data_IF_498622973361
#
_entry.id   IF_498622973361
#
_cell.length_a   1.000
_cell.length_b   1.000
_cell.length_c   1.000
_cell.angle_alpha   90.00
_cell.angle_beta   90.00
_cell.angle_gamma   90.00
#
_symmetry.space_group_name_H-M   'P 1'
#
loop_
_entity.id
_entity.type
_entity.pdbx_description
1 polymer ?
#
# COMPACT_ATOMS: atom_id res chain seq x y z
N UNK A 1 26.72 26.41 26.72
CA UNK A 1 25.58 26.27 26.16
C UNK A 1 24.25 26.63 26.81
N UNK A 2 23.43 27.17 27.66
CA UNK A 2 22.78 27.10 28.60
C UNK A 2 20.80 26.36 28.16
N UNK A 3 20.59 25.95 29.18
CA UNK A 3 19.54 25.22 28.67
C UNK A 3 18.45 26.16 28.31
N UNK A 4 18.39 27.21 28.66
CA UNK A 4 17.86 28.97 27.79
C UNK A 4 17.94 28.81 26.34
N UNK A 5 19.09 28.37 26.22
CA UNK A 5 19.63 28.75 24.50
C UNK A 5 19.20 27.76 23.80
N UNK A 6 19.39 26.44 24.09
CA UNK A 6 19.05 25.64 23.78
C UNK A 6 17.36 25.25 23.44
N UNK A 7 16.46 25.83 23.87
CA UNK A 7 15.36 25.71 24.22
C UNK A 7 14.87 26.88 23.10
N UNK A 8 15.57 27.48 22.70
CA UNK A 8 15.29 28.48 22.07
C UNK A 8 15.78 28.65 20.47
N UNK A 9 16.67 27.85 19.92
CA UNK A 9 17.10 27.36 19.02
C UNK A 9 15.81 26.28 18.62
N UNK A 10 15.42 25.14 19.55
CA UNK A 10 14.20 24.26 19.16
C UNK A 10 13.31 25.19 18.82
N UNK A 11 12.66 25.57 19.33
CA UNK A 11 12.03 26.72 18.75
C UNK A 11 12.00 27.26 17.68
N UNK A 12 13.07 27.88 17.23
CA UNK A 12 13.05 28.32 15.65
C UNK A 12 13.15 27.53 14.73
N UNK A 13 13.53 25.97 15.38
CA UNK A 13 13.71 24.66 14.35
C UNK A 13 12.21 24.32 13.59
N UNK A 14 11.20 24.02 14.66
CA UNK A 14 10.10 23.89 14.98
C UNK A 14 9.24 24.82 13.59
N UNK A 15 9.96 26.10 14.07
CA UNK A 15 8.79 27.05 13.56
C UNK A 15 9.35 27.10 11.83
N UNK A 16 10.29 27.34 11.89
CA UNK A 16 11.12 26.54 10.32
C UNK A 16 10.48 25.48 9.38
N UNK A 17 10.48 23.83 10.32
CA UNK A 17 10.01 23.09 9.60
C UNK A 17 8.25 23.09 9.58
N UNK A 18 7.33 23.96 10.37
CA UNK A 18 6.14 24.34 10.10
C UNK A 18 5.82 25.18 8.99
N UNK A 19 6.42 26.03 8.65
CA UNK A 19 6.48 27.14 7.35
C UNK A 19 6.91 26.11 6.10
N UNK A 20 8.38 25.31 5.95
CA UNK A 20 8.45 24.48 5.51
C UNK A 20 7.37 23.24 4.99
N UNK A 21 6.28 22.60 5.77
CA UNK A 21 5.60 21.95 5.95
C UNK A 21 4.61 22.42 5.07
N UNK A 22 3.91 23.81 5.60
CA UNK A 22 2.56 24.51 4.91
C UNK A 22 3.11 25.06 3.44
N UNK A 23 4.15 25.39 3.10
CA UNK A 23 4.52 25.87 1.71
C UNK A 23 4.85 24.65 1.01
N UNK A 24 5.27 23.51 1.39
CA UNK A 24 5.67 22.09 0.08
C UNK A 24 4.26 21.58 0.86
N UNK A 25 3.49 21.08 1.45
CA UNK A 25 2.34 20.36 1.60
C UNK A 25 1.26 20.93 1.77
N UNK A 26 1.20 21.90 1.37
CA UNK A 26 -0.44 22.52 0.68
C UNK A 26 -0.35 23.60 0.00
N UNK A 27 0.42 24.83 0.05
CA UNK A 27 0.92 26.02 -0.90
C UNK A 27 1.10 25.25 -2.27
N UNK A 28 2.44 24.82 -2.23
CA UNK A 28 2.80 23.98 -3.99
C UNK A 28 1.69 22.98 -4.49
N UNK A 29 0.72 22.31 -3.61
CA UNK A 29 -0.39 21.93 -4.43
C UNK A 29 -1.00 22.68 -5.58
N UNK A 30 -1.26 23.44 -5.10
CA UNK A 30 -2.12 24.83 -6.16
C UNK A 30 -1.17 25.57 -6.92
N UNK A 31 -0.31 25.37 -6.78
CA UNK A 31 0.55 26.25 -7.85
C UNK A 31 1.28 24.92 -8.96
N UNK A 32 1.44 24.31 -8.43
CA UNK A 32 2.55 23.05 -9.05
C UNK A 32 1.23 22.11 -10.28
N UNK A 33 1.24 21.98 -11.20
CA UNK A 33 0.79 21.39 -12.40
C UNK A 33 1.70 20.05 -12.30
N UNK A 34 1.22 18.56 -12.14
CA UNK A 34 2.05 18.10 -12.56
C UNK A 34 1.75 17.68 -14.09
N UNK A 35 3.69 17.27 -14.37
CA UNK A 35 4.03 16.99 -15.88
C UNK A 35 3.32 16.21 -16.20
N UNK A 36 2.68 16.56 -17.86
CA UNK A 36 2.34 15.41 -18.47
C UNK A 36 3.19 14.20 -18.84
N UNK A 37 2.74 12.81 -18.40
CA UNK A 37 3.52 11.87 -18.46
C UNK A 37 3.58 11.32 -19.86
N UNK A 38 4.94 10.83 -20.56
CA UNK A 38 4.87 10.11 -21.41
C UNK A 38 4.96 8.23 -21.75
N UNK A 39 3.92 7.94 -19.81
CA UNK A 39 3.95 6.81 -20.13
C UNK A 39 3.15 6.11 -20.64
N UNK A 40 2.00 6.24 -21.07
CA UNK A 40 1.14 6.10 -21.93
C UNK A 40 1.12 5.96 -23.66
N UNK A 41 2.16 7.11 -24.02
CA UNK A 41 3.44 7.00 -25.60
C UNK A 41 4.30 5.98 -25.81
N UNK A 42 4.85 5.65 -24.71
CA UNK A 42 5.65 4.56 -24.29
C UNK A 42 5.15 3.13 -24.06
N UNK A 43 4.18 3.26 -23.52
CA UNK A 43 3.40 2.23 -23.30
C UNK A 43 1.70 2.16 -23.68
N UNK A 44 1.48 2.01 -24.89
CA UNK A 44 0.09 2.22 -25.28
C UNK A 44 -0.80 0.83 -24.93
N UNK A 45 -1.88 1.15 -24.47
CA UNK A 45 -2.90 0.07 -23.85
C UNK A 45 -3.25 -0.90 -24.98
N UNK A 46 -3.04 -0.41 -25.96
CA UNK A 46 -3.31 -1.19 -27.63
C UNK A 46 -2.57 -2.46 -27.80
N UNK A 47 -1.73 -2.50 -27.19
CA UNK A 47 -0.89 -3.61 -26.90
C UNK A 47 -1.57 -5.12 -26.29
N UNK A 48 -2.44 -4.60 -25.20
CA UNK A 48 -3.33 -5.72 -24.56
C UNK A 48 -4.60 -5.99 -25.27
N UNK A 49 -5.00 -5.54 -26.52
CA UNK A 49 -6.03 -5.64 -27.45
C UNK A 49 -5.78 -6.68 -28.11
N UNK A 50 -6.54 -7.48 -28.30
CA UNK A 50 -6.38 -8.73 -29.19
C UNK A 50 -8.27 -8.92 -29.82
N UNK A 51 -8.28 -9.52 -31.08
CA UNK A 51 -9.52 -10.46 -31.56
C UNK A 51 -9.47 -11.73 -30.99
N UNK A 52 -8.51 -11.96 -31.21
CA UNK A 52 -8.20 -13.80 -30.36
C UNK A 52 -9.37 -13.98 -28.83
N UNK A 53 -9.79 -15.19 -29.02
CA UNK A 53 -10.41 -15.29 -27.99
C UNK A 53 -8.94 -15.51 -26.52
N UNK A 54 -8.88 -14.74 -25.70
CA UNK A 54 -8.31 -14.55 -24.49
C UNK A 54 -8.33 -15.43 -23.56
N UNK A 55 -7.67 -15.86 -22.70
CA UNK A 55 -7.61 -16.82 -21.29
C UNK A 55 -8.46 -15.90 -20.46
N UNK A 56 -8.05 -14.60 -20.21
CA UNK A 56 -8.65 -13.40 -19.43
C UNK A 56 -10.26 -13.41 -19.53
N UNK A 57 -10.61 -13.86 -17.94
CA UNK A 57 -12.07 -14.09 -17.22
C UNK A 57 -12.57 -12.50 -16.69
N UNK A 58 -13.35 -12.35 -16.70
CA UNK A 58 -14.21 -10.91 -16.22
C UNK A 58 -15.45 -11.37 -15.32
N UNK A 59 -15.24 -10.81 -14.19
CA UNK A 59 -16.89 -11.27 -13.68
C UNK A 59 -17.07 -9.81 -12.75
N UNK A 60 -18.47 -9.61 -12.85
CA UNK A 60 -18.53 -8.62 -11.85
C UNK A 60 -19.31 -8.86 -10.83
N UNK A 61 -18.82 -8.59 -9.67
CA UNK A 61 -18.98 -9.37 -8.45
C UNK A 61 -19.93 -7.92 -7.35
N UNK A 62 -21.03 -7.87 -7.29
CA UNK A 62 -21.73 -6.55 -6.50
C UNK A 62 -21.50 -6.57 -5.26
N UNK A 63 -21.93 -8.13 -4.72
CA UNK A 63 -22.16 -8.75 -3.46
C UNK A 63 -21.21 -7.99 -2.56
N UNK A 64 -21.12 -7.85 -0.95
CA UNK A 64 -19.63 -7.25 -0.51
C UNK A 64 -19.39 -9.00 -0.45
N UNK A 65 -19.89 -9.30 0.20
CA UNK A 65 -19.67 -10.55 1.12
C UNK A 65 -19.16 -11.83 -0.19
N UNK A 66 -19.90 -12.08 -0.84
CA UNK A 66 -19.27 -12.85 -2.37
C UNK A 66 -18.33 -11.92 -2.95
N UNK A 67 -18.11 -10.96 -2.78
CA UNK A 67 -16.50 -10.17 -3.15
C UNK A 67 -15.61 -10.99 -1.99
N UNK A 68 -16.19 -10.84 -0.85
CA UNK A 68 -14.80 -11.47 0.16
C UNK A 68 -14.60 -13.09 -0.10
N UNK A 69 -15.39 -13.90 -0.78
CA UNK A 69 -15.29 -15.27 -0.47
C UNK A 69 -14.41 -15.49 -1.78
N UNK A 70 -14.82 -14.59 -2.73
CA UNK A 70 -13.57 -14.78 -4.28
C UNK A 70 -12.55 -14.49 -3.93
N UNK A 71 -12.54 -13.19 -3.11
CA UNK A 71 -10.74 -13.03 -2.72
C UNK A 71 -9.98 -13.87 -1.93
N UNK A 72 -10.81 -14.97 -1.07
CA UNK A 72 -10.07 -16.03 -0.12
C UNK A 72 -10.04 -17.49 -1.29
N UNK A 73 -11.35 -17.32 -2.37
CA UNK A 73 -11.08 -18.40 -3.39
C UNK A 73 -9.47 -17.75 -4.16
N UNK A 74 -9.29 -16.89 -4.64
CA UNK A 74 -8.50 -16.58 -5.52
C UNK A 74 -7.06 -17.17 -4.88
N UNK A 75 -6.94 -16.59 -3.64
CA UNK A 75 -5.84 -16.94 -2.58
C UNK A 75 -5.17 -18.13 -2.09
N UNK A 76 -6.20 -19.20 -1.83
CA UNK A 76 -6.33 -20.34 -2.02
C UNK A 76 -6.21 -21.08 -2.64
N UNK A 77 -6.26 -20.82 -4.18
CA UNK A 77 -6.00 -21.25 -5.65
C UNK A 77 -5.01 -21.03 -5.95
N UNK A 78 -3.83 -19.81 -5.89
CA UNK A 78 -2.67 -19.42 -6.13
C UNK A 78 -1.63 -20.62 -5.87
N UNK A 79 -1.18 -20.43 -6.94
CA UNK A 79 -0.12 -21.83 -7.37
C UNK A 79 1.43 -21.72 -6.95
N UNK A 80 1.33 -20.21 -7.97
CA UNK A 80 3.02 -19.96 -7.86
C UNK A 80 3.23 -18.59 -7.70
N UNK A 81 2.46 -17.51 -7.77
CA UNK A 81 2.46 -15.72 -7.58
C UNK A 81 1.12 -15.22 -6.86
N UNK A 82 1.08 -14.65 -5.80
CA UNK A 82 0.14 -13.95 -5.38
C UNK A 82 0.23 -12.34 -4.99
N UNK A 83 -0.38 -11.54 -5.92
CA UNK A 83 0.08 -10.01 -6.02
C UNK A 83 -1.31 -9.33 -5.93
N UNK A 84 -1.03 -8.24 -4.69
CA UNK A 84 -2.11 -7.72 -4.27
C UNK A 84 -1.55 -6.45 -3.71
N UNK A 85 -2.39 -5.47 -3.81
CA UNK A 85 -2.46 -3.95 -3.77
C UNK A 85 -3.86 -3.93 -3.08
N UNK A 86 -3.63 -2.95 -1.85
CA UNK A 86 -4.88 -2.51 -1.34
C UNK A 86 -4.49 -1.16 -0.73
N UNK A 87 -5.60 -0.41 -0.48
CA UNK A 87 -5.37 0.80 0.51
C UNK A 87 -5.61 0.73 1.87
N UNK A 88 -5.90 -0.11 2.19
CA UNK A 88 -6.42 -0.14 4.06
C UNK A 88 -6.65 -1.32 4.21
N UNK A 89 -6.71 -1.45 5.77
CA UNK A 89 -7.05 -2.78 6.17
C UNK A 89 -7.76 -2.72 7.71
N UNK A 90 -9.04 -2.97 8.02
CA UNK A 90 -9.33 -2.88 9.83
C UNK A 90 -9.74 -4.27 10.13
N UNK A 91 -9.18 -4.02 11.19
CA UNK A 91 -9.24 -4.70 12.23
C UNK A 91 -11.01 -5.59 12.29
N UNK A 92 -11.13 -7.19 12.46
CA UNK A 92 -11.70 -7.72 12.46
C UNK A 92 -11.75 -9.47 11.37
N UNK A 93 -12.85 -10.37 11.95
CA UNK A 93 -13.04 -11.46 11.44
C UNK A 93 -12.55 -12.08 9.98
N UNK A 94 -12.82 -10.86 8.83
CA UNK A 94 -13.00 -10.93 7.39
C UNK A 94 -11.48 -10.73 7.17
N UNK A 95 -10.67 -9.94 7.99
CA UNK A 95 -9.42 -9.61 8.10
C UNK A 95 -8.18 -10.41 8.09
N UNK A 96 -8.77 -11.53 9.50
CA UNK A 96 -8.55 -12.47 9.87
C UNK A 96 -8.23 -13.31 9.01
N UNK A 97 -9.64 -13.85 8.25
CA UNK A 97 -9.10 -14.67 7.17
C UNK A 97 -8.56 -14.61 6.08
N UNK A 98 -8.80 -12.76 5.24
CA UNK A 98 -8.05 -12.68 4.58
C UNK A 98 -6.39 -12.50 4.56
N UNK A 99 -5.83 -12.33 5.80
CA UNK A 99 -4.72 -12.41 6.06
C UNK A 99 -3.78 -13.97 6.29
N UNK A 100 -5.03 -14.66 6.77
CA UNK A 100 -4.45 -16.06 6.91
C UNK A 100 -4.05 -16.67 5.90
N UNK A 101 -5.30 -16.78 4.95
CA UNK A 101 -4.95 -17.10 3.93
C UNK A 101 -3.63 -16.77 2.77
N UNK A 102 -3.43 -15.47 2.96
CA UNK A 102 -2.19 -15.73 2.36
C UNK A 102 -1.06 -16.10 3.04
N UNK A 103 -1.58 -15.81 4.05
CA UNK A 103 -0.13 -17.00 4.96
C UNK A 103 -0.02 -18.15 4.44
N UNK A 104 -1.58 -18.97 4.47
CA UNK A 104 -1.67 -20.08 3.86
C UNK A 104 -0.69 -20.28 2.76
N UNK A 105 -1.32 -19.25 2.08
CA UNK A 105 -1.00 -19.49 0.00
C UNK A 105 1.02 -19.17 0.60
N UNK A 106 1.59 -18.49 0.96
CA UNK A 106 2.89 -18.62 1.12
C UNK A 106 3.34 -19.77 1.79
N UNK A 107 2.92 -20.44 2.86
CA UNK A 107 3.62 -21.68 3.35
C UNK A 107 3.60 -22.84 2.56
N UNK A 108 2.68 -22.74 1.91
CA UNK A 108 2.28 -23.56 0.50
C UNK A 108 3.88 -23.29 -0.55
N UNK A 109 4.16 -22.10 -0.74
CA UNK A 109 5.51 -21.54 -1.52
C UNK A 109 4.83 -21.06 -2.69
N UNK A 110 3.75 -20.17 -2.75
CA UNK A 110 3.49 -19.24 -3.46
C UNK A 110 4.26 -17.97 -3.06
N UNK A 111 4.78 -17.25 -3.72
CA UNK A 111 5.53 -15.96 -3.88
C UNK A 111 4.59 -14.79 -3.59
N UNK A 112 4.03 -14.40 -2.68
CA UNK A 112 3.21 -13.25 -2.11
C UNK A 112 3.67 -11.91 -2.57
N UNK A 113 3.67 -11.16 -3.01
CA UNK A 113 3.98 -9.78 -3.18
C UNK A 113 2.81 -8.60 -2.72
N UNK A 114 2.63 -7.75 -1.68
CA UNK A 114 1.53 -7.22 -1.16
C UNK A 114 1.85 -6.18 -0.87
N UNK A 115 1.46 -4.98 -1.36
CA UNK A 115 1.22 -3.55 -1.22
C UNK A 115 0.21 -2.59 -0.33
N UNK A 116 0.82 -1.67 0.42
CA UNK A 116 -0.11 -1.37 1.56
C UNK A 116 0.15 0.28 1.32
N UNK A 117 -0.70 1.11 1.65
CA UNK A 117 -0.64 2.75 1.82
C UNK A 117 0.28 2.42 3.02
N UNK A 118 1.28 3.20 3.21
CA UNK A 118 2.52 3.82 4.22
C UNK A 118 2.36 4.86 5.34
N UNK A 119 0.86 5.25 5.20
CA UNK A 119 0.14 6.36 6.54
C UNK A 119 -0.98 5.53 6.67
N UNK A 120 -1.71 4.90 5.88
CA UNK A 120 -3.40 4.40 5.89
C UNK A 120 -3.34 3.25 6.32
N UNK A 121 -2.33 2.54 6.15
CA UNK A 121 -2.98 0.49 5.95
C UNK A 121 -3.19 0.04 7.19
N UNK A 122 -3.65 0.69 8.06
CA UNK A 122 -4.19 0.23 9.44
C UNK A 122 -3.85 -0.90 10.10
N UNK A 123 -2.63 -1.29 9.88
CA UNK A 123 -1.94 -2.74 10.34
C UNK A 123 -1.43 -2.11 11.77
N UNK A 124 -2.33 -2.29 12.58
CA UNK A 124 -1.93 -1.11 14.11
C UNK A 124 -2.93 -2.21 14.74
N UNK A 125 -2.96 -2.19 16.46
CA UNK A 125 -3.80 -2.56 17.58
C UNK A 125 -3.55 -4.02 17.89
N UNK A 126 -4.24 -4.35 17.35
CA UNK A 126 -4.59 -6.53 17.29
C UNK A 126 -3.48 -7.04 15.91
N UNK A 127 -3.36 -5.73 15.18
CA UNK A 127 -2.54 -6.35 13.31
C UNK A 127 -1.52 -5.74 13.47
N UNK A 128 -0.96 -5.57 14.83
CA UNK A 128 0.60 -4.89 14.51
C UNK A 128 1.99 -5.79 14.44
N UNK A 129 1.16 -7.41 14.46
CA UNK A 129 2.28 -8.39 14.35
C UNK A 129 2.10 -8.93 12.85
N UNK A 130 1.58 -8.57 12.64
CA UNK A 130 1.14 -9.00 10.75
C UNK A 130 2.04 -8.70 9.94
N UNK A 131 2.61 -7.31 9.91
CA UNK A 131 4.18 -6.19 10.11
C UNK A 131 5.44 -7.90 10.03
N UNK A 132 5.17 -7.92 11.06
CA UNK A 132 6.35 -9.07 11.83
C UNK A 132 6.20 -10.20 10.99
N UNK A 133 5.22 -10.62 11.08
CA UNK A 133 4.75 -12.19 10.64
C UNK A 133 5.67 -12.24 8.98
N UNK A 134 4.54 -10.96 8.24
CA UNK A 134 4.84 -11.56 6.96
C UNK A 134 6.25 -10.90 6.94
N UNK A 135 6.80 -9.69 6.79
CA UNK A 135 7.91 -9.33 6.46
C UNK A 135 9.39 -10.20 7.13
N UNK A 136 9.00 -11.40 7.82
CA UNK A 136 9.91 -12.26 7.99
C UNK A 136 9.51 -13.74 7.06
N UNK A 137 8.73 -13.68 7.17
CA UNK A 137 8.07 -15.17 5.90
C UNK A 137 8.95 -14.62 4.28
N UNK A 138 9.50 -16.01 4.42
CA UNK A 138 10.32 -16.15 3.13
C UNK A 138 9.93 -16.20 1.67
N UNK A 139 8.77 -16.00 1.67
CA UNK A 139 8.02 -16.38 0.48
C UNK A 139 7.31 -15.08 0.51
N UNK A 140 6.94 -14.30 1.36
CA UNK A 140 6.16 -12.71 1.38
C UNK A 140 7.01 -11.66 1.63
N UNK A 141 6.84 -11.21 -0.02
CA UNK A 141 7.17 -9.06 0.04
C UNK A 141 6.39 -8.18 0.38
N UNK A 142 5.95 -8.02 2.16
CA UNK A 142 5.43 -6.92 2.48
C UNK A 142 5.77 -5.00 1.98
N UNK A 143 5.40 -4.79 1.02
CA UNK A 143 5.75 -3.06 0.74
C UNK A 143 4.65 -2.06 1.32
N UNK A 144 5.11 -1.04 1.14
CA UNK A 144 4.16 0.05 1.66
C UNK A 144 4.52 1.23 0.46
N UNK A 145 3.36 1.83 0.04
CA UNK A 145 3.94 3.04 -1.29
C UNK A 145 3.75 4.50 -0.47
N UNK A 146 4.11 5.34 -0.96
CA UNK A 146 3.81 6.46 0.12
C UNK A 146 4.23 6.26 1.65
N UNK A 147 5.21 5.93 2.03
CA UNK A 147 5.76 5.79 3.65
C UNK A 147 5.84 7.20 4.19
N UNK A 148 5.19 7.47 5.82
CA UNK A 148 5.52 8.53 6.23
C UNK A 148 7.17 9.00 6.06
N UNK A 149 6.82 10.00 5.81
CA UNK A 149 8.54 10.72 6.07
C UNK A 149 8.31 12.12 6.39
N UNK A 150 9.44 12.66 7.89
CA UNK A 150 8.95 13.65 8.33
C UNK A 150 9.82 14.95 7.57
N UNK A 151 10.76 14.14 6.57
CA UNK A 151 11.41 15.19 5.74
C UNK A 151 11.10 15.99 4.62
N UNK A 152 9.89 15.32 4.50
CA UNK A 152 8.95 14.48 2.71
C UNK A 152 7.54 15.49 3.23
N UNK A 153 6.98 16.46 3.53
CA UNK A 153 5.73 16.94 4.19
C UNK A 153 4.85 16.75 2.72
#
# INVERSE_FOLDING_TARGET
MEIRDILIYIKYIIRFYLIYAAIFGVIIFGIYKPKSSEYLVNHPVDRFYGEDISQDKVALIEDRYYSGLVRVDLIERAEETLDISYYTIHDGISTDIFLGSILEAADRGVKVRFILDGIFHHLEGNLKDVIYAFSNHPNIELKFYEPFNILKP
#
